data_IF_363666376054
#
_entry.id   IF_363666376054
#
_cell.length_a   1.000
_cell.length_b   1.000
_cell.length_c   1.000
_cell.angle_alpha   90.00
_cell.angle_beta   90.00
_cell.angle_gamma   90.00
#
_symmetry.space_group_name_H-M   'P 1'
#
loop_
_entity.id
_entity.type
_entity.pdbx_description
1 polymer ?
#
# COMPACT_ATOMS: atom_id res chain seq x y z
N UNK A 1 5.98 -12.86 -9.89
CA UNK A 1 7.20 -11.45 -9.84
C UNK A 1 6.26 -10.16 -9.80
N UNK A 2 5.45 -9.96 -11.01
CA UNK A 2 4.09 -8.82 -11.18
C UNK A 2 3.44 -8.18 -10.10
N UNK A 3 3.47 -9.06 -8.98
CA UNK A 3 2.81 -8.75 -7.73
C UNK A 3 3.69 -8.03 -6.75
N UNK A 4 5.42 -8.90 -6.82
CA UNK A 4 5.88 -8.12 -5.78
C UNK A 4 6.01 -6.37 -5.77
N UNK A 5 6.12 -6.26 -7.59
CA UNK A 5 6.68 -4.92 -8.13
C UNK A 5 5.21 -3.56 -7.26
N UNK A 6 4.70 -3.93 -6.95
CA UNK A 6 3.12 -3.64 -6.08
C UNK A 6 3.38 -3.41 -4.79
N UNK A 7 3.45 -5.00 -3.36
CA UNK A 7 3.42 -5.31 -2.74
C UNK A 7 4.70 -4.79 -1.90
N UNK A 8 5.73 -4.37 -2.21
CA UNK A 8 7.38 -3.84 -1.63
C UNK A 8 7.22 -2.32 -1.78
N UNK A 9 7.01 -1.75 -2.20
CA UNK A 9 6.60 -0.38 -2.81
C UNK A 9 5.47 0.06 -2.07
N UNK A 10 4.31 -0.16 -2.25
CA UNK A 10 3.16 0.03 -1.18
C UNK A 10 3.65 -0.43 0.13
N UNK A 11 4.53 -1.42 0.68
CA UNK A 11 4.76 -1.37 2.29
C UNK A 11 5.77 -0.15 2.86
N UNK A 12 6.84 -0.35 1.59
CA UNK A 12 7.66 1.35 2.34
C UNK A 12 6.76 2.63 2.26
N UNK A 13 6.04 2.85 1.42
CA UNK A 13 5.12 4.00 1.29
C UNK A 13 4.09 3.64 2.45
N UNK A 14 3.85 2.82 2.78
CA UNK A 14 2.99 2.51 4.03
C UNK A 14 3.13 2.99 5.13
N UNK A 15 4.73 2.44 5.94
CA UNK A 15 5.59 2.41 6.35
C UNK A 15 6.66 4.16 6.76
N UNK A 16 6.23 4.44 5.32
CA UNK A 16 7.06 5.62 5.92
C UNK A 16 5.99 7.19 5.85
N UNK A 17 4.61 6.56 5.49
CA UNK A 17 3.90 7.62 5.47
C UNK A 17 3.30 7.17 7.18
N UNK A 18 3.43 6.30 7.67
CA UNK A 18 2.78 6.18 9.03
C UNK A 18 4.14 6.46 10.07
N UNK A 19 5.38 6.64 9.87
CA UNK A 19 6.49 7.54 10.19
C UNK A 19 6.29 9.21 10.60
N UNK A 20 6.09 9.46 9.54
CA UNK A 20 5.71 11.20 8.92
C UNK A 20 4.90 11.73 9.44
N UNK A 21 3.17 10.98 9.79
CA UNK A 21 2.11 11.29 10.79
C UNK A 21 2.41 11.48 12.15
N UNK A 22 3.13 10.54 12.42
CA UNK A 22 3.99 10.58 13.82
C UNK A 22 4.76 11.89 14.08
N UNK A 23 5.19 12.60 12.94
CA UNK A 23 6.31 13.41 13.49
C UNK A 23 5.71 15.06 12.85
N UNK A 24 4.63 14.93 12.22
CA UNK A 24 3.76 15.92 11.49
C UNK A 24 3.22 16.44 12.24
N UNK A 25 2.15 15.55 13.41
CA UNK A 25 1.42 15.76 14.54
C UNK A 25 -0.10 16.40 13.81
N UNK A 26 -0.62 17.34 14.49
CA UNK A 26 -1.93 18.27 13.64
C UNK A 26 -1.51 19.54 13.00
N UNK A 27 -0.53 19.16 11.95
CA UNK A 27 -0.39 20.24 11.06
C UNK A 27 -0.88 19.81 9.57
N UNK A 28 -1.20 21.11 8.76
CA UNK A 28 -1.56 20.92 7.49
C UNK A 28 -0.84 19.77 6.57
N UNK A 29 0.83 19.72 7.12
CA UNK A 29 1.39 18.54 6.64
C UNK A 29 1.40 17.51 6.89
N UNK A 30 0.39 17.12 7.74
CA UNK A 30 -0.25 15.31 8.21
C UNK A 30 -1.31 15.33 7.05
N UNK A 31 -2.05 16.19 6.39
CA UNK A 31 -2.62 15.75 4.69
C UNK A 31 -1.69 15.24 3.62
N UNK A 32 -0.31 15.86 3.78
CA UNK A 32 0.23 14.64 3.05
C UNK A 32 0.68 13.63 3.21
N UNK A 33 1.14 13.39 5.05
CA UNK A 33 1.13 12.34 5.30
C UNK A 33 0.21 11.39 4.77
N UNK A 34 -0.89 11.79 5.74
CA UNK A 34 -2.09 10.98 5.36
C UNK A 34 -2.09 10.24 3.83
N UNK A 35 -2.18 11.12 2.80
CA UNK A 35 -1.84 10.90 1.55
C UNK A 35 -1.19 10.00 1.19
N UNK A 36 -0.04 10.18 1.36
CA UNK A 36 1.16 9.02 1.36
C UNK A 36 0.47 7.80 1.94
N UNK A 37 0.04 7.83 2.77
CA UNK A 37 -0.39 6.66 4.24
C UNK A 37 -1.59 5.73 3.11
N UNK A 38 -2.18 6.51 2.78
CA UNK A 38 -3.43 6.41 2.06
C UNK A 38 -2.47 5.28 0.63
N UNK A 39 -2.12 6.53 -0.15
CA UNK A 39 -1.58 5.48 -1.64
C UNK A 39 -0.53 4.11 -1.44
N UNK A 40 0.26 4.24 0.02
CA UNK A 40 0.95 3.38 0.35
C UNK A 40 -0.20 2.17 0.60
N UNK A 41 -1.06 2.00 1.01
CA UNK A 41 -1.72 1.05 1.78
C UNK A 41 -2.78 0.52 0.79
N UNK A 42 -3.58 1.56 -0.39
CA UNK A 42 -3.61 0.83 -1.77
C UNK A 42 -2.86 0.13 -2.58
N UNK A 43 -1.80 0.38 -2.63
CA UNK A 43 -0.46 -0.47 -3.49
C UNK A 43 -0.43 -1.04 -2.71
N UNK A 44 -0.35 -1.90 -1.40
CA UNK A 44 -0.35 -2.79 -0.92
C UNK A 44 -1.05 -4.59 -0.84
N UNK A 45 -2.54 -3.51 -0.49
CA UNK A 45 -3.76 -4.58 -0.84
C UNK A 45 -3.91 -5.09 -2.45
N UNK A 46 -3.22 -3.98 -3.47
CA UNK A 46 -3.23 -4.04 -5.06
C UNK A 46 -2.50 -5.59 -5.14
N UNK A 47 -1.40 -5.58 -4.13
CA UNK A 47 0.17 -6.09 -3.84
C UNK A 47 -0.25 -7.76 -3.55
N UNK A 48 -1.39 -7.78 -3.03
CA UNK A 48 -1.69 -8.88 -2.31
C UNK A 48 -2.89 -9.66 -3.02
N UNK A 49 -3.69 -8.70 -3.68
CA UNK A 49 -4.33 -8.89 -4.94
C UNK A 49 -4.12 -9.85 -5.68
N UNK A 50 -3.01 -9.17 -6.46
CA UNK A 50 -2.31 -9.59 -7.28
C UNK A 50 -1.59 -10.97 -7.11
N UNK A 51 -1.10 -11.24 -6.09
CA UNK A 51 -0.65 -12.62 -5.48
C UNK A 51 -1.29 -13.58 -5.19
N UNK A 52 -3.03 -13.22 -4.66
CA UNK A 52 -3.54 -14.34 -4.69
C UNK A 52 -4.45 -14.98 -5.43
N UNK A 53 -4.09 -13.71 -7.03
CA UNK A 53 -4.79 -14.02 -8.16
C UNK A 53 -4.09 -15.42 -8.57
N UNK A 54 -2.28 -15.10 -8.11
CA UNK A 54 -1.45 -15.96 -8.79
C UNK A 54 -1.63 -17.57 -7.97
N UNK A 55 -2.04 -17.23 -7.05
CA UNK A 55 -1.72 -19.11 -6.35
C UNK A 55 -3.53 -19.44 -6.60
N UNK A 56 -4.22 -18.22 -6.42
CA UNK A 56 -5.62 -19.27 -6.76
C UNK A 56 -6.26 -18.57 -8.37
N UNK A 57 -5.92 -19.09 -9.22
CA UNK A 57 -6.05 -18.42 -10.76
C UNK A 57 -7.76 -18.92 -11.01
N UNK A 58 -8.49 -19.90 -10.68
CA UNK A 58 -9.50 -20.86 -11.04
C UNK A 58 -10.39 -20.06 -9.76
N UNK A 59 -10.44 -19.62 -8.82
CA UNK A 59 -11.36 -18.48 -8.28
C UNK A 59 -12.16 -17.03 -8.85
N UNK A 60 -11.48 -16.44 -10.27
CA UNK A 60 -12.11 -15.29 -11.13
C UNK A 60 -12.76 -16.03 -12.33
N UNK A 61 -12.93 -17.61 -12.09
CA UNK A 61 -13.89 -17.97 -13.69
C UNK A 61 -15.42 -17.60 -13.14
N UNK A 62 -16.19 -17.15 -12.19
CA UNK A 62 -17.19 -17.02 -11.58
C UNK A 62 -17.94 -15.25 -12.16
#
# INVERSE_FOLDING_TARGET
MRALIFLIPGLILLAAGIWWINDAGHSVWAILAMLTTATGGALSISGMAVGLDLFAPTSRKI
#
